data_IF_950122283393
#
_entry.id   IF_950122283393
#
_cell.length_a   1.000
_cell.length_b   1.000
_cell.length_c   1.000
_cell.angle_alpha   90.00
_cell.angle_beta   90.00
_cell.angle_gamma   90.00
#
_symmetry.space_group_name_H-M   'P 1'
#
loop_
_entity.id
_entity.type
_entity.pdbx_description
1 polymer ?
#
# COMPACT_ATOMS: atom_id res chain seq x y z
N UNK A 1 25.62 -20.78 -2.85
CA UNK A 1 26.15 -20.19 -2.04
C UNK A 1 24.84 -20.03 -1.04
N UNK A 2 25.53 -20.17 0.53
CA UNK A 2 24.46 -20.21 1.62
C UNK A 2 24.70 -18.86 2.32
N UNK A 3 23.51 -18.32 2.55
CA UNK A 3 23.59 -16.69 2.93
C UNK A 3 22.82 -17.23 4.13
N UNK A 4 23.50 -16.94 5.39
CA UNK A 4 22.74 -16.93 6.92
C UNK A 4 21.83 -15.47 6.86
N UNK A 5 20.53 -15.43 7.20
CA UNK A 5 20.32 -14.05 7.09
C UNK A 5 19.22 -14.45 8.74
N UNK A 6 19.78 -13.93 9.71
CA UNK A 6 19.45 -14.09 11.17
C UNK A 6 18.88 -12.56 11.96
N UNK A 7 17.51 -12.65 12.24
CA UNK A 7 16.90 -11.65 12.63
C UNK A 7 16.17 -12.39 14.00
N UNK A 8 16.64 -11.29 15.10
CA UNK A 8 15.85 -11.66 16.24
C UNK A 8 14.03 -10.87 16.35
N UNK A 9 13.94 -10.03 15.50
CA UNK A 9 12.21 -9.60 15.08
C UNK A 9 12.42 -8.92 13.84
N UNK A 10 11.43 -9.16 12.73
CA UNK A 10 10.75 -7.63 12.08
C UNK A 10 9.68 -7.81 12.85
N UNK A 11 9.81 -6.52 13.25
CA UNK A 11 7.96 -5.91 13.69
C UNK A 11 7.94 -4.70 12.58
N UNK A 12 6.44 -4.92 11.97
CA UNK A 12 6.10 -4.34 11.07
C UNK A 12 4.61 -3.62 12.03
N UNK A 13 4.43 -2.27 12.17
CA UNK A 13 3.36 -2.15 12.99
C UNK A 13 2.28 -1.60 11.90
N UNK A 14 2.49 -1.36 10.83
CA UNK A 14 1.55 -0.79 9.82
C UNK A 14 2.31 -1.26 8.21
N UNK A 15 1.08 -1.19 7.32
CA UNK A 15 1.41 -1.73 5.76
C UNK A 15 -0.18 -1.16 5.56
N UNK A 16 0.32 -0.09 4.14
CA UNK A 16 -0.55 0.34 3.61
C UNK A 16 -0.43 -0.31 2.12
N UNK A 17 -1.51 -0.05 1.31
CA UNK A 17 -1.58 -0.14 0.25
C UNK A 17 -0.44 0.16 -0.52
N UNK A 18 -0.07 -1.20 -1.31
CA UNK A 18 1.01 -1.50 -2.52
C UNK A 18 2.45 -1.43 -1.51
N UNK A 19 2.74 -2.23 0.12
CA UNK A 19 3.72 -2.52 0.74
C UNK A 19 4.00 -3.93 0.76
N UNK A 20 5.40 -3.68 0.90
CA UNK A 20 5.73 -4.94 0.92
C UNK A 20 7.23 -5.19 2.26
N UNK A 21 7.44 -6.34 2.87
CA UNK A 21 8.80 -7.28 3.49
C UNK A 21 9.19 -7.96 2.73
N UNK A 22 10.29 -8.40 2.26
CA UNK A 22 10.96 -9.24 1.33
C UNK A 22 12.66 -9.25 1.99
N UNK A 23 12.56 -10.30 1.63
CA UNK A 23 14.25 -11.12 1.84
C UNK A 23 14.74 -11.40 0.89
N UNK A 24 16.01 -11.64 -0.12
CA UNK A 24 16.86 -11.96 -1.06
C UNK A 24 16.51 -11.62 -2.80
N UNK A 25 16.57 -11.92 -3.73
CA UNK A 25 16.46 -11.87 -4.60
C UNK A 25 14.46 -12.13 -5.16
N UNK A 26 14.56 -10.40 -5.22
CA UNK A 26 12.96 -10.50 -5.60
C UNK A 26 12.52 -9.58 -7.03
N UNK A 27 11.80 -10.04 -7.60
CA UNK A 27 11.42 -9.11 -8.96
C UNK A 27 10.05 -8.53 -8.68
N UNK A 28 9.58 -7.38 -8.24
CA UNK A 28 8.53 -7.26 -7.57
C UNK A 28 8.02 -6.15 -9.14
N UNK A 29 7.12 -6.78 -9.77
CA UNK A 29 6.60 -5.78 -10.86
C UNK A 29 5.42 -5.57 -11.44
N UNK A 30 4.72 -4.85 -11.67
CA UNK A 30 2.86 -4.42 -11.52
C UNK A 30 2.16 -4.66 -10.19
N UNK A 31 3.34 -3.27 -9.55
CA UNK A 31 2.89 -2.80 -8.42
C UNK A 31 1.89 -1.82 -8.47
N UNK A 32 0.90 -2.13 -8.65
CA UNK A 32 -0.43 -0.77 -8.61
C UNK A 32 -1.40 -0.81 -7.38
N UNK A 33 -1.72 0.60 -6.96
CA UNK A 33 -2.67 0.60 -6.08
C UNK A 33 -3.36 2.17 -6.31
N UNK A 34 -4.62 2.20 -6.55
CA UNK A 34 -5.56 3.40 -6.73
C UNK A 34 -6.31 3.47 -5.90
N UNK A 35 -6.56 4.59 -4.48
CA UNK A 35 -7.29 4.53 -4.00
C UNK A 35 -7.95 6.33 -4.05
N UNK A 36 -9.45 6.16 -4.02
CA UNK A 36 -10.11 7.87 -3.67
C UNK A 36 -10.15 7.02 -2.31
N UNK A 37 -10.39 7.93 -1.37
CA UNK A 37 -10.81 7.93 0.40
C UNK A 37 -10.91 9.64 0.71
N UNK A 38 -12.37 9.48 0.68
CA UNK A 38 -13.26 11.49 1.85
C UNK A 38 -13.30 10.42 3.00
N UNK A 39 -12.54 10.57 3.87
CA UNK A 39 -12.52 10.51 4.97
C UNK A 39 -12.82 11.85 5.89
N UNK A 40 -13.37 11.92 6.79
CA UNK A 40 -13.91 13.14 7.25
C UNK A 40 -13.07 13.19 8.73
N UNK A 41 -12.66 11.76 9.60
CA UNK A 41 -12.33 11.78 10.55
C UNK A 41 -11.08 10.96 10.51
N UNK A 42 -10.59 10.88 9.38
CA UNK A 42 -9.45 9.83 9.06
C UNK A 42 -9.55 8.78 10.42
N UNK A 43 -7.90 7.86 10.31
CA UNK A 43 -7.75 7.16 11.32
C UNK A 43 -6.90 7.72 12.62
N UNK A 44 -7.81 7.04 13.93
CA UNK A 44 -6.49 7.27 15.29
C UNK A 44 -6.43 6.00 15.48
N UNK A 45 -4.88 6.15 15.62
CA UNK A 45 -4.05 4.93 15.88
C UNK A 45 -2.95 5.34 17.29
N UNK A 46 -3.72 3.85 18.15
CA UNK A 46 -3.24 4.29 19.14
C UNK A 46 -4.17 4.77 20.38
N UNK A 47 -4.00 4.82 21.58
CA UNK A 47 -4.58 5.13 22.57
C UNK A 47 -5.50 6.88 22.32
N UNK A 48 -6.80 6.80 22.09
CA UNK A 48 -6.72 8.42 21.01
C UNK A 48 -8.55 8.51 21.67
N UNK A 49 -8.78 9.25 22.31
CA UNK A 49 -10.07 10.16 22.82
C UNK A 49 -10.86 11.40 21.66
N UNK A 50 -11.36 11.12 21.43
CA UNK A 50 -12.49 11.97 19.99
C UNK A 50 -13.98 12.13 20.38
N UNK A 51 -14.43 13.55 20.29
CA UNK A 51 -15.28 13.71 20.55
C UNK A 51 -15.72 15.63 20.07
N UNK A 52 -16.67 15.52 19.44
CA UNK A 52 -17.82 16.21 19.35
C UNK A 52 -17.41 17.08 17.66
N UNK A 53 -17.17 15.93 16.86
CA UNK A 53 -16.41 16.27 15.57
C UNK A 53 -18.14 16.26 14.50
N UNK A 54 -18.21 17.46 13.58
CA UNK A 54 -18.96 17.51 12.78
C UNK A 54 -18.65 17.31 11.93
N UNK A 55 -18.83 16.22 10.79
CA UNK A 55 -18.27 16.18 9.21
C UNK A 55 -19.04 15.85 8.40
N UNK A 56 -19.44 17.04 7.42
CA UNK A 56 -19.51 17.29 6.24
C UNK A 56 -18.74 16.64 4.68
N UNK A 57 -18.76 15.74 4.38
CA UNK A 57 -18.24 15.30 2.98
C UNK A 57 -19.24 15.71 2.15
N UNK A 58 -18.68 16.77 1.05
CA UNK A 58 -19.57 16.67 -0.15
C UNK A 58 -18.68 16.15 -1.26
N UNK A 59 -19.09 15.46 -2.33
CA UNK A 59 -18.33 15.08 -3.53
C UNK A 59 -19.53 14.92 -4.47
N UNK A 60 -19.68 15.93 -5.14
CA UNK A 60 -20.70 15.90 -6.11
C UNK A 60 -20.33 15.28 -7.53
N UNK A 61 -19.18 14.70 -8.08
CA UNK A 61 -18.32 14.37 -9.47
C UNK A 61 -19.95 13.42 -10.16
N UNK A 62 -19.80 13.73 -11.31
CA UNK A 62 -20.86 12.75 -12.67
C UNK A 62 -19.85 11.26 -12.57
N UNK A 63 -18.55 11.28 -12.73
CA UNK A 63 -17.54 10.26 -12.58
C UNK A 63 -16.54 10.72 -11.35
N UNK A 64 -16.31 9.50 -10.63
CA UNK A 64 -15.57 9.80 -9.69
C UNK A 64 -13.96 8.92 -9.97
N UNK A 65 -13.15 9.16 -9.74
CA UNK A 65 -12.01 8.53 -9.41
C UNK A 65 -11.94 7.22 -10.88
N UNK A 66 -11.99 7.48 -12.36
CA UNK A 66 -11.42 7.05 -13.26
C UNK A 66 -10.20 6.28 -13.11
N UNK A 67 -9.98 5.36 -12.88
CA UNK A 67 -8.84 4.45 -12.90
C UNK A 67 -8.33 4.04 -14.35
N UNK A 68 -7.71 3.94 -15.02
CA UNK A 68 -7.10 3.62 -16.60
C UNK A 68 -5.61 3.55 -16.22
N UNK A 69 -5.86 1.99 -16.05
CA UNK A 69 -4.21 1.26 -15.71
C UNK A 69 -3.84 1.01 -17.00
N UNK A 70 -3.73 1.32 -18.46
CA UNK A 70 -3.31 1.05 -19.66
C UNK A 70 -1.78 1.02 -19.73
N UNK A 71 -1.35 0.02 -18.66
CA UNK A 71 0.19 -0.14 -19.01
C UNK A 71 0.51 -1.37 -18.96
N UNK A 72 1.95 -2.26 -19.86
CA UNK A 72 2.12 -3.38 -19.43
C UNK A 72 3.37 -3.54 -18.61
N UNK A 73 3.03 -4.49 -17.79
CA UNK A 73 4.08 -5.16 -16.50
C UNK A 73 5.25 -5.83 -16.80
N UNK A 74 6.16 -5.92 -17.91
CA UNK A 74 7.09 -6.92 -17.91
C UNK A 74 7.96 -6.57 -16.45
N UNK A 75 7.53 -8.41 -16.56
CA UNK A 75 8.87 -8.82 -15.90
C UNK A 75 9.65 -9.68 -16.20
N UNK A 76 11.21 -9.01 -16.75
CA UNK A 76 12.46 -9.64 -17.09
C UNK A 76 13.31 -10.10 -16.22
N UNK A 77 14.15 -10.99 -15.87
CA UNK A 77 14.16 -12.21 -16.85
C UNK A 77 14.56 -13.32 -16.16
N UNK A 78 14.52 -14.55 -16.60
CA UNK A 78 15.24 -15.82 -16.04
C UNK A 78 16.60 -14.99 -16.40
N UNK A 79 17.45 -14.67 -15.28
CA UNK A 79 18.79 -14.71 -15.42
C UNK A 79 19.51 -15.98 -15.60
N UNK A 80 19.82 -15.76 -16.85
CA UNK A 80 20.41 -17.70 -17.39
C UNK A 80 21.21 -18.37 -16.27
N UNK A 81 21.02 -19.45 -16.41
CA UNK A 81 21.85 -20.91 -15.81
C UNK A 81 23.04 -20.66 -14.79
#
# INVERSE_FOLDING_TARGET
MTISILFNAINVLNMQTNSVVTIGENAQTGWDSHSKVNTGNGSFLGMSLNSTNLVAIFDPDVIDAPINDQDIKPSWQIQQV
#
